data_IF_952815796963
#
_entry.id   IF_952815796963
#
_cell.length_a   1.000
_cell.length_b   1.000
_cell.length_c   1.000
_cell.angle_alpha   90.00
_cell.angle_beta   90.00
_cell.angle_gamma   90.00
#
_symmetry.space_group_name_H-M   'P 1'
#
loop_
_entity.id
_entity.type
_entity.pdbx_description
1 polymer ?
#
# COMPACT_ATOMS: atom_id res chain seq x y z
N UNK A 1 7.45 8.36 22.25
CA UNK A 1 6.13 7.28 22.47
C UNK A 1 6.80 5.94 21.89
N UNK A 2 6.82 4.93 22.44
CA UNK A 2 6.83 3.28 23.00
C UNK A 2 6.18 2.39 21.83
N UNK A 3 7.34 1.82 20.68
CA UNK A 3 6.17 1.05 19.73
C UNK A 3 6.98 -0.10 20.37
N UNK A 4 5.62 -1.03 19.86
CA UNK A 4 5.55 -2.55 20.43
C UNK A 4 5.45 -3.57 19.06
N UNK A 5 6.27 -4.12 18.70
CA UNK A 5 5.83 -4.95 17.79
C UNK A 5 5.02 -6.39 18.05
N UNK A 6 4.77 -6.75 19.03
CA UNK A 6 3.76 -7.47 19.18
C UNK A 6 2.45 -8.02 18.55
N UNK A 7 1.92 -6.75 17.87
CA UNK A 7 1.31 -6.47 16.52
C UNK A 7 1.58 -5.83 15.50
N UNK A 8 1.03 -6.20 14.20
CA UNK A 8 2.06 -5.67 12.89
C UNK A 8 1.18 -4.22 13.05
N UNK A 9 2.00 -3.03 12.54
CA UNK A 9 1.81 -1.65 12.72
C UNK A 9 0.40 -1.44 11.37
N UNK A 10 -0.55 -2.03 11.97
CA UNK A 10 -1.91 -1.40 10.50
C UNK A 10 -2.13 0.10 11.44
N UNK A 11 -2.41 0.71 10.00
CA UNK A 11 -3.38 2.27 10.41
C UNK A 11 -4.09 2.21 9.13
N UNK A 12 -5.12 3.00 9.39
CA UNK A 12 -6.01 3.13 8.46
C UNK A 12 -5.71 4.52 6.96
N UNK A 13 -5.84 3.60 5.64
CA UNK A 13 -5.42 4.76 4.65
C UNK A 13 -7.20 5.20 4.39
N UNK A 14 -7.02 6.21 3.42
CA UNK A 14 -8.48 6.18 2.68
C UNK A 14 -7.34 6.32 0.91
N UNK A 15 -8.20 5.27 0.29
CA UNK A 15 -7.57 4.81 -1.29
C UNK A 15 -8.65 5.06 -1.82
N UNK A 16 -8.31 5.87 -2.63
CA UNK A 16 -9.14 6.10 -3.98
C UNK A 16 -10.90 6.44 -3.48
N UNK A 17 -10.80 7.25 -2.04
CA UNK A 17 -12.12 7.59 -0.90
C UNK A 17 -12.40 6.71 -0.13
N UNK A 18 -11.72 5.40 -0.53
CA UNK A 18 -12.16 4.35 0.56
C UNK A 18 -11.16 4.29 1.80
N UNK A 19 -11.98 4.16 3.00
CA UNK A 19 -11.23 3.59 4.40
C UNK A 19 -10.62 2.50 4.43
N UNK A 20 -9.48 2.13 4.49
CA UNK A 20 -8.83 0.62 4.37
C UNK A 20 -8.05 0.61 5.46
N UNK A 21 -7.90 -0.55 5.77
CA UNK A 21 -6.62 -0.75 6.67
C UNK A 21 -5.23 -1.37 6.61
N UNK A 22 -4.39 -0.72 6.34
CA UNK A 22 -2.92 -0.98 6.00
C UNK A 22 -1.97 -1.16 6.69
N UNK A 23 -0.30 -1.67 6.75
CA UNK A 23 0.68 -2.74 6.61
C UNK A 23 1.51 -0.72 6.76
N UNK A 24 2.34 -0.80 6.89
CA UNK A 24 2.90 0.23 6.61
C UNK A 24 4.49 -0.61 6.30
N UNK A 25 5.02 -0.90 5.45
CA UNK A 25 6.02 -1.82 5.27
C UNK A 25 7.19 -1.13 4.19
N UNK A 26 8.10 -0.75 4.87
CA UNK A 26 9.05 -0.07 4.29
C UNK A 26 10.49 -1.50 3.58
N UNK A 27 10.11 -2.32 3.71
CA UNK A 27 10.98 -3.48 2.79
C UNK A 27 10.15 -3.65 1.72
N UNK A 28 8.91 -3.21 1.42
CA UNK A 28 8.20 -3.26 -0.13
C UNK A 28 8.58 -2.10 -0.64
N UNK A 29 8.79 -2.27 -1.77
CA UNK A 29 8.85 -1.46 -2.73
C UNK A 29 7.66 -1.01 -3.29
N UNK A 30 6.59 -1.22 -3.33
CA UNK A 30 5.32 -1.07 -4.00
C UNK A 30 4.18 -1.33 -3.07
N UNK A 31 3.03 -0.83 -3.60
CA UNK A 31 1.95 -0.71 -2.69
C UNK A 31 0.87 -1.25 -3.15
N UNK A 32 0.49 -2.58 -2.22
CA UNK A 32 -0.69 -3.83 -2.74
C UNK A 32 -1.81 -3.69 -1.84
N UNK A 33 -2.75 -3.86 -2.50
CA UNK A 33 -4.06 -4.05 -1.88
C UNK A 33 -5.02 -5.07 -2.24
N UNK A 34 -6.36 -5.72 -1.63
CA UNK A 34 -6.97 -6.72 -2.28
C UNK A 34 -8.58 -6.39 -1.70
N UNK A 35 -9.27 -6.52 -2.28
CA UNK A 35 -10.70 -6.23 -2.03
C UNK A 35 -10.95 -5.23 -2.10
N UNK A 36 -10.87 -4.41 -3.29
CA UNK A 36 -11.04 -2.90 -3.03
C UNK A 36 -11.16 -2.50 -4.58
N UNK A 37 -12.29 -1.65 -4.83
CA UNK A 37 -12.53 -1.07 -6.11
C UNK A 37 -11.80 0.67 -6.55
N UNK A 38 -11.15 0.33 -7.41
CA UNK A 38 -10.73 1.41 -8.03
C UNK A 38 -10.71 2.03 -9.19
N UNK A 39 -11.45 3.19 -8.93
CA UNK A 39 -11.67 3.65 -10.41
C UNK A 39 -10.80 4.63 -11.07
N UNK A 40 -11.00 4.39 -12.47
CA UNK A 40 -9.87 4.28 -13.82
C UNK A 40 -9.20 3.39 -14.64
N UNK A 41 -8.55 3.73 -15.33
CA UNK A 41 -7.69 2.76 -16.16
C UNK A 41 -6.79 1.39 -15.02
N UNK A 42 -6.14 0.54 -15.68
CA UNK A 42 -5.40 -0.44 -15.20
C UNK A 42 -4.71 -1.18 -16.25
N UNK A 43 -3.85 -1.40 -16.13
CA UNK A 43 -2.84 -2.33 -17.12
C UNK A 43 -2.05 -3.65 -16.09
N UNK A 44 -1.75 -4.89 -16.75
CA UNK A 44 -1.61 -5.44 -16.00
C UNK A 44 -0.01 -5.81 -15.57
N UNK A 45 0.46 -6.05 -14.28
CA UNK A 45 1.61 -6.25 -14.24
C UNK A 45 1.75 -7.41 -13.42
N UNK A 46 3.21 -8.03 -13.33
CA UNK A 46 3.21 -9.47 -11.97
C UNK A 46 4.66 -8.96 -11.47
N UNK A 47 4.17 -9.32 -10.49
CA UNK A 47 4.93 -9.33 -8.82
C UNK A 47 5.45 -10.22 -8.03
N UNK A 48 6.50 -9.89 -7.18
CA UNK A 48 6.67 -11.25 -6.77
C UNK A 48 8.09 -11.91 -7.54
N UNK A 49 7.88 -13.28 -7.58
CA UNK A 49 9.23 -14.55 -8.34
C UNK A 49 9.93 -15.09 -7.38
N UNK A 50 9.38 -15.09 -5.83
CA UNK A 50 10.06 -16.55 -5.09
C UNK A 50 8.75 -17.16 -4.94
N UNK A 51 9.00 -18.16 -5.31
CA UNK A 51 7.42 -19.25 -5.20
C UNK A 51 6.84 -19.09 -6.10
N UNK A 52 6.74 -18.09 -7.30
CA UNK A 52 5.84 -17.73 -8.22
C UNK A 52 5.90 -16.30 -8.25
N UNK A 53 5.26 -15.60 -9.60
CA UNK A 53 4.50 -14.50 -9.88
C UNK A 53 3.40 -14.86 -9.00
N UNK A 54 2.73 -13.35 -9.35
CA UNK A 54 1.04 -13.53 -9.20
C UNK A 54 0.93 -12.41 -10.13
N UNK A 55 -0.47 -12.29 -10.39
CA UNK A 55 -0.62 -10.88 -11.49
C UNK A 55 -1.77 -10.41 -10.52
N UNK A 56 -1.26 -9.07 -10.81
CA UNK A 56 -2.06 -7.80 -10.16
C UNK A 56 -2.64 -6.84 -11.56
N UNK A 57 -3.19 -5.90 -11.03
CA UNK A 57 -3.93 -4.61 -11.82
C UNK A 57 -3.11 -3.49 -11.23
N UNK A 58 -2.22 -3.09 -12.10
CA UNK A 58 -1.68 -1.41 -12.10
C UNK A 58 -2.50 -0.03 -11.92
N UNK A 59 -3.03 0.54 -11.21
CA UNK A 59 -3.58 1.64 -11.24
C UNK A 59 -2.91 2.79 -10.48
N UNK A 60 -2.49 3.79 -11.57
CA UNK A 60 -1.95 4.95 -11.41
C UNK A 60 -2.27 6.03 -11.09
N UNK A 61 -1.73 6.81 -10.72
CA UNK A 61 -1.95 8.03 -9.57
C UNK A 61 -3.66 8.16 -8.96
N UNK A 62 -2.84 7.45 -8.01
CA UNK A 62 -4.24 7.01 -6.97
C UNK A 62 -4.21 7.94 -5.63
N UNK A 63 -5.20 8.78 -4.91
CA UNK A 63 -4.70 8.90 -4.07
C UNK A 63 -4.96 8.55 -3.33
N UNK A 64 -3.98 8.71 -2.03
CA UNK A 64 -4.10 7.88 -0.74
C UNK A 64 -4.09 8.63 0.05
N UNK A 65 -4.27 9.02 1.23
CA UNK A 65 -4.09 9.50 2.68
C UNK A 65 -3.72 8.94 3.62
N UNK A 66 -3.14 9.25 4.21
CA UNK A 66 -2.17 8.61 5.85
C UNK A 66 -2.22 9.72 6.68
N UNK A 67 -2.66 9.05 7.92
CA UNK A 67 -2.59 9.88 9.20
C UNK A 67 -2.57 11.42 8.52
N UNK A 68 -3.96 11.79 7.90
CA UNK A 68 -3.44 13.34 7.51
C UNK A 68 -2.82 14.06 6.35
N UNK A 69 -1.56 12.73 6.04
CA UNK A 69 -0.87 13.16 4.80
C UNK A 69 -1.62 12.90 3.72
N UNK A 70 -1.50 13.28 2.53
CA UNK A 70 -1.98 12.97 1.41
C UNK A 70 -0.78 12.92 0.41
N UNK A 71 -0.63 11.26 -0.11
CA UNK A 71 0.22 11.46 -1.36
C UNK A 71 -0.84 10.86 -2.99
N UNK A 72 -0.11 10.72 -3.80
CA UNK A 72 -0.17 10.03 -5.29
C UNK A 72 0.47 9.12 -5.83
N UNK A 73 -0.27 8.37 -6.14
CA UNK A 73 0.98 7.15 -6.47
C UNK A 73 0.39 5.53 -7.72
N UNK A 74 0.96 4.48 -7.72
CA UNK A 74 0.59 3.62 -7.80
C UNK A 74 0.46 2.52 -6.79
N UNK A 75 -0.97 1.88 -7.41
CA UNK A 75 -1.12 0.67 -6.14
C UNK A 75 -1.76 0.08 -7.59
N UNK A 76 -1.31 -1.51 -6.36
CA UNK A 76 -1.64 -2.88 -7.40
C UNK A 76 -2.44 -3.28 -6.56
N UNK A 77 -3.46 -3.91 -7.27
CA UNK A 77 -4.80 -4.71 -6.55
C UNK A 77 -4.69 -5.93 -6.74
N UNK A 78 -4.20 -7.04 -6.00
CA UNK A 78 -4.22 -8.29 -6.33
C UNK A 78 -4.03 -8.93 -5.14
N UNK A 79 -4.03 -10.04 -5.20
CA UNK A 79 -4.14 -11.50 -3.77
C UNK A 79 -2.84 -11.19 -3.26
N UNK A 80 -2.84 -10.82 -1.44
CA UNK A 80 -2.11 -10.45 -0.90
C UNK A 80 -2.58 -10.63 0.14
N UNK A 81 -1.55 -11.38 1.40
CA UNK A 81 -2.33 -11.70 2.66
C UNK A 81 -2.44 -10.42 3.89
N UNK A 82 -1.70 -9.22 3.05
CA UNK A 82 -2.17 -8.19 4.29
C UNK A 82 -2.16 -6.84 2.95
N UNK A 83 -3.11 -6.25 3.28
CA UNK A 83 -2.95 -4.96 2.48
C UNK A 83 -1.27 -4.29 2.60
N UNK A 84 -0.90 -3.58 1.83
CA UNK A 84 0.61 -3.31 2.22
C UNK A 84 1.19 -2.02 1.35
N UNK A 85 1.18 -0.58 2.02
CA UNK A 85 2.03 0.39 1.87
C UNK A 85 3.32 0.31 1.55
N UNK A 86 3.45 0.46 0.88
CA UNK A 86 5.11 0.18 0.58
C UNK A 86 5.96 1.52 0.21
N UNK A 87 7.45 1.45 -0.27
CA UNK A 87 8.05 2.73 0.06
C UNK A 87 7.66 3.94 -1.59
N UNK A 88 6.74 3.30 -1.80
CA UNK A 88 6.58 4.22 -3.31
C UNK A 88 5.64 5.35 -2.71
N UNK A 89 5.02 5.25 -2.00
CA UNK A 89 4.25 6.40 -1.04
C UNK A 89 4.69 6.83 0.26
N UNK A 90 5.21 5.81 1.07
CA UNK A 90 5.70 6.18 2.38
C UNK A 90 7.03 7.29 1.89
N UNK A 91 7.75 7.33 1.32
CA UNK A 91 8.16 8.62 0.96
C UNK A 91 7.71 9.63 0.81
N UNK A 92 6.67 9.80 -0.03
CA UNK A 92 5.64 11.32 -0.14
C UNK A 92 5.15 11.42 0.94
N UNK A 93 5.08 11.02 2.07
CA UNK A 93 3.94 11.60 3.39
C UNK A 93 5.08 11.72 4.65
N UNK A 94 6.30 11.47 3.83
CA UNK A 94 7.95 11.56 5.00
C UNK A 94 7.85 10.68 6.07
N UNK A 95 7.31 9.68 6.14
CA UNK A 95 7.55 8.43 7.17
C UNK A 95 8.49 8.16 7.54
N UNK A 96 9.40 8.42 8.39
CA UNK A 96 10.31 7.56 9.25
C UNK A 96 10.03 6.97 10.18
N UNK A 97 10.29 5.74 10.35
CA UNK A 97 10.27 4.57 11.34
C UNK A 97 11.50 5.01 12.87
N UNK A 98 10.97 5.05 13.62
CA UNK A 98 11.90 6.04 14.96
C UNK A 98 11.55 4.58 16.24
N UNK A 99 12.62 4.27 16.17
CA UNK A 99 12.56 3.10 17.69
C UNK A 99 13.21 3.50 18.18
#
# INVERSE_FOLDING_TARGET
>A
PQITLWQRPLVTAKIGGQPIEVLLDTGADDTVLEGIDLPGKWKPKMIGGIGGFIKVRQYDQIXIEICGKKAIGTVLXGPTPVNIIGRNILTQIGCTLNF
#
